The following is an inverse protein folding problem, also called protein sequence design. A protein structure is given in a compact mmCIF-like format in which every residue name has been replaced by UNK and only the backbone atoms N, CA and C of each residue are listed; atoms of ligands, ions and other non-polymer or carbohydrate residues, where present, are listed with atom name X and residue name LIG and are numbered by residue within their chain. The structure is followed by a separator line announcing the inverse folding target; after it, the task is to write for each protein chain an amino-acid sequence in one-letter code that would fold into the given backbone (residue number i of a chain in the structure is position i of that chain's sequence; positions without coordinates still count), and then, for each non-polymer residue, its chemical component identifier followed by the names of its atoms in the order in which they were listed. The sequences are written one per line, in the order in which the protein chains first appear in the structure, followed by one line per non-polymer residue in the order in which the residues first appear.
data_IF_259377101330
#
_entry.id   IF_259377101330
#
_cell.length_a   1.000
_cell.length_b   1.000
_cell.length_c   1.000
_cell.angle_alpha   90.00
_cell.angle_beta   90.00
_cell.angle_gamma   90.00
#
_symmetry.space_group_name_H-M   'P 1'
#
loop_
_entity.id
_entity.type
_entity.pdbx_description
1 polymer ?
#
# COMPACT_ATOMS: atom_id res chain seq x y z
N UNK A 1 13.18 -6.97 44.41
CA UNK A 1 13.22 -7.04 43.00
C UNK A 1 13.97 -6.00 42.82
N UNK A 2 15.70 -5.87 42.14
CA UNK A 2 16.64 -4.54 41.75
C UNK A 2 16.42 -4.02 40.86
N UNK A 3 17.21 -2.95 40.74
CA UNK A 3 16.54 -2.27 40.21
C UNK A 3 17.06 -2.38 38.42
N UNK A 4 18.29 -3.32 38.00
CA UNK A 4 18.45 -3.79 37.33
C UNK A 4 17.55 -4.48 36.91
N UNK A 5 17.16 -5.69 37.24
CA UNK A 5 15.90 -6.16 37.10
C UNK A 5 14.58 -5.56 36.09
N UNK A 6 14.14 -4.06 37.00
CA UNK A 6 13.25 -3.31 37.00
C UNK A 6 13.64 -2.67 35.24
N UNK A 7 14.82 -2.04 35.01
CA UNK A 7 15.22 -1.81 33.64
C UNK A 7 15.54 -2.84 32.97
N UNK A 8 15.37 -3.99 32.63
CA UNK A 8 15.26 -4.76 32.01
C UNK A 8 14.21 -5.33 31.15
N UNK A 9 12.82 -4.62 32.13
CA UNK A 9 11.76 -5.04 31.61
C UNK A 9 11.44 -4.14 30.24
N UNK A 10 12.29 -3.25 30.16
CA UNK A 10 12.18 -2.20 28.93
C UNK A 10 13.02 -2.49 27.67
N UNK A 11 12.73 -3.25 26.56
CA UNK A 11 13.52 -3.46 25.46
C UNK A 11 13.94 -2.57 24.97
N UNK A 12 15.24 -2.99 24.78
CA UNK A 12 15.91 -1.36 23.73
C UNK A 12 15.89 -1.99 22.37
N UNK A 13 15.25 -0.53 21.59
CA UNK A 13 15.42 -1.26 20.10
C UNK A 13 14.28 -1.93 19.79
N UNK A 14 13.06 -2.14 20.52
CA UNK A 14 12.14 -3.34 19.94
C UNK A 14 11.22 -2.53 18.92
N UNK A 15 10.49 -3.70 18.39
CA UNK A 15 9.33 -3.33 17.42
C UNK A 15 8.06 -3.05 18.28
N UNK A 16 7.36 -2.70 17.87
CA UNK A 16 5.86 -2.08 18.45
C UNK A 16 5.13 -3.49 19.37
N UNK A 17 5.16 -4.68 18.55
CA UNK A 17 4.66 -5.71 19.08
C UNK A 17 5.44 -6.35 20.43
N UNK A 18 6.70 -6.32 20.07
CA UNK A 18 7.37 -6.76 21.79
C UNK A 18 7.57 -5.66 22.65
N UNK A 19 7.28 -4.50 22.04
CA UNK A 19 7.25 -3.27 23.39
C UNK A 19 5.33 -3.15 24.01
N UNK A 20 4.96 -3.57 23.16
CA UNK A 20 3.14 -4.02 23.89
C UNK A 20 3.44 -5.56 25.06
N UNK A 21 4.06 -6.37 24.79
CA UNK A 21 4.39 -6.94 25.28
C UNK A 21 5.03 -7.63 26.51
N UNK A 22 5.96 -6.47 26.64
CA UNK A 22 6.39 -6.14 27.56
C UNK A 22 6.40 -5.26 28.39
N UNK A 23 5.04 -3.55 27.85
CA UNK A 23 4.12 -3.27 28.67
C UNK A 23 3.56 -4.30 29.42
N UNK A 24 2.59 -5.52 28.70
CA UNK A 24 1.80 -5.67 29.51
C UNK A 24 2.31 -6.61 30.38
N UNK A 25 3.81 -7.44 30.22
CA UNK A 25 4.40 -8.13 31.60
C UNK A 25 4.56 -7.34 32.71
N UNK A 26 5.19 -6.11 32.09
CA UNK A 26 5.72 -5.52 33.90
C UNK A 26 4.39 -4.53 33.92
N UNK A 27 3.13 -4.41 33.17
CA UNK A 27 2.27 -4.16 34.12
C UNK A 27 1.81 -5.50 35.29
N UNK A 28 1.31 -6.25 34.54
CA UNK A 28 1.44 -8.06 35.19
C UNK A 28 2.41 -7.96 36.56
N UNK A 29 3.35 -7.62 36.17
CA UNK A 29 4.65 -8.23 37.51
C UNK A 29 3.82 -6.84 38.82
N UNK A 30 3.54 -5.40 38.19
CA UNK A 30 3.26 -3.92 38.99
C UNK A 30 2.17 -5.29 39.90
N UNK A 31 1.14 -5.16 39.26
CA UNK A 31 -0.05 -5.65 40.09
C UNK A 31 0.56 -7.06 40.80
N UNK A 32 1.24 -7.90 40.98
CA UNK A 32 1.68 -8.94 41.64
C UNK A 32 2.55 -8.54 42.76
N UNK A 33 3.19 -7.40 42.74
CA UNK A 33 3.67 -6.92 43.63
C UNK A 33 3.13 -6.22 44.19
N UNK A 34 2.17 -5.28 44.14
CA UNK A 34 1.43 -4.83 45.20
C UNK A 34 0.31 -5.62 45.93
N UNK A 35 0.24 -7.06 45.03
CA UNK A 35 -1.19 -7.72 45.74
C UNK A 35 0.05 -8.19 46.74
N UNK A 36 1.35 -8.72 46.46
CA UNK A 36 2.15 -9.29 47.32
C UNK A 36 2.19 -8.35 48.60
N UNK A 37 2.95 -6.68 48.41
CA UNK A 37 2.47 -6.13 49.65
C UNK A 37 1.68 -5.90 50.49
N UNK A 38 0.51 -5.64 50.20
CA UNK A 38 -1.10 -5.83 50.87
C UNK A 38 -0.92 -7.25 51.47
N UNK A 39 -0.53 -8.66 51.05
CA UNK A 39 -0.80 -9.65 51.99
C UNK A 39 0.38 -9.83 52.87
N UNK A 40 1.48 -9.31 52.97
CA UNK A 40 2.44 -8.75 53.74
C UNK A 40 2.24 -8.05 54.85
N UNK A 41 1.55 -7.04 54.85
CA UNK A 41 0.76 -6.21 55.89
C UNK A 41 -0.51 -6.69 56.04
N UNK A 42 -0.86 -7.63 55.67
CA UNK A 42 -2.23 -8.26 56.58
C UNK A 42 -1.97 -9.19 57.66
N UNK A 43 -0.87 -10.24 56.96
CA UNK A 43 -0.05 -11.37 57.55
C UNK A 43 0.58 -9.99 58.98
N UNK A 44 1.02 -8.96 58.79
CA UNK A 44 1.56 -8.68 59.62
C UNK A 44 0.68 -7.80 60.73
N UNK A 45 -0.48 -7.13 60.08
CA UNK A 45 -1.82 -6.94 61.13
C UNK A 45 -2.64 -7.66 62.16
N UNK A 46 -2.57 -8.65 61.43
CA UNK A 46 -3.09 -10.39 62.05
C UNK A 46 -2.11 -10.80 62.85
N UNK A 47 -0.72 -10.67 62.80
CA UNK A 47 0.29 -11.40 63.58
C UNK A 47 0.77 -10.61 64.83
N UNK A 48 -0.28 -9.38 64.90
CA UNK A 48 0.93 -8.37 66.02
C UNK A 48 0.33 -8.69 67.63
N UNK A 49 -0.44 -9.82 67.85
CA UNK A 49 -0.38 -10.70 69.43
C UNK A 49 0.43 -12.26 69.27
N UNK A 50 0.73 -12.37 68.28
CA UNK A 50 1.34 -14.29 67.93
C UNK A 50 2.81 -14.43 67.08
N UNK A 51 3.18 -13.09 66.41
CA UNK A 51 4.53 -12.89 65.93
C UNK A 51 5.33 -12.34 66.68
N UNK A 52 6.72 -12.72 66.42
CA UNK A 52 7.50 -12.39 67.02
C UNK A 52 8.08 -10.87 66.44
N UNK A 53 8.98 -10.10 66.97
CA UNK A 53 8.99 -8.59 66.47
C UNK A 53 10.20 -8.42 65.58
N UNK A 54 10.69 -10.21 65.20
CA UNK A 54 12.05 -9.74 64.12
C UNK A 54 10.98 -10.67 62.75
N UNK A 55 9.67 -11.09 62.68
CA UNK A 55 9.00 -11.61 62.15
C UNK A 55 7.96 -10.31 61.70
N UNK A 56 7.22 -9.48 62.47
CA UNK A 56 6.96 -8.34 62.10
C UNK A 56 7.78 -7.35 61.26
N UNK A 57 9.03 -7.46 61.75
CA UNK A 57 9.67 -6.39 61.03
C UNK A 57 9.76 -6.40 59.64
N UNK A 58 10.52 -8.07 59.26
CA UNK A 58 10.81 -9.11 58.07
C UNK A 58 9.58 -8.57 57.11
N UNK A 59 8.27 -8.64 57.64
CA UNK A 59 7.57 -8.58 56.65
C UNK A 59 7.04 -7.73 56.22
N UNK A 60 7.13 -6.35 57.18
CA UNK A 60 7.16 -4.41 56.87
C UNK A 60 7.99 -4.43 55.58
N UNK A 61 9.43 -4.80 56.18
CA UNK A 61 10.69 -4.55 55.37
C UNK A 61 10.27 -5.41 53.80
N UNK A 62 9.50 -6.53 53.63
CA UNK A 62 9.08 -7.03 52.54
C UNK A 62 8.58 -6.39 51.88
N UNK A 63 6.83 -6.15 52.47
CA UNK A 63 6.02 -5.12 51.89
C UNK A 63 6.77 -4.24 51.38
N UNK A 64 7.83 -3.08 51.90
CA UNK A 64 8.03 -2.00 51.68
C UNK A 64 9.16 -2.05 50.58
N UNK A 65 9.98 -3.26 50.32
CA UNK A 65 10.27 -3.72 48.96
C UNK A 65 9.56 -3.96 47.80
N UNK A 66 8.20 -4.43 47.84
CA UNK A 66 7.14 -4.96 46.99
C UNK A 66 6.83 -3.62 46.69
N UNK A 67 6.61 -2.55 47.30
CA UNK A 67 6.19 -1.14 47.19
C UNK A 67 7.12 -0.77 46.00
N UNK A 68 7.71 -0.56 46.46
CA UNK A 68 9.45 0.06 45.78
C UNK A 68 9.44 0.11 44.91
N UNK A 69 9.34 -1.68 44.70
CA UNK A 69 9.24 -2.43 43.00
C UNK A 69 8.52 -1.87 42.69
N UNK A 70 7.01 -2.13 43.25
CA UNK A 70 5.79 -1.39 41.56
C UNK A 70 6.23 -0.06 41.24
N UNK A 71 6.73 0.59 42.59
CA UNK A 71 6.49 1.97 42.27
C UNK A 71 7.57 2.47 40.88
N UNK A 72 8.83 1.56 40.78
CA UNK A 72 9.99 1.40 40.09
C UNK A 72 9.35 1.20 38.39
N UNK A 73 8.84 0.23 38.63
CA UNK A 73 7.77 -0.31 37.37
C UNK A 73 6.72 0.91 36.93
N UNK A 74 6.11 1.48 37.77
CA UNK A 74 5.25 2.40 37.55
C UNK A 74 5.59 3.63 36.93
N UNK A 75 7.03 3.79 37.57
CA UNK A 75 7.97 5.14 36.64
C UNK A 75 8.50 4.54 35.66
N UNK A 76 8.47 3.62 35.36
CA UNK A 76 9.47 2.89 34.11
C UNK A 76 8.20 2.63 32.67
N UNK A 77 6.80 2.84 33.04
CA UNK A 77 5.96 2.83 32.15
C UNK A 77 5.73 3.61 30.86
N UNK A 78 5.44 5.14 31.85
CA UNK A 78 5.45 5.74 30.96
C UNK A 78 6.70 5.95 29.84
N UNK A 79 7.62 5.65 29.86
CA UNK A 79 8.96 5.48 28.94
C UNK A 79 8.74 4.41 28.08
N UNK A 80 8.29 3.24 28.31
CA UNK A 80 8.07 1.82 27.46
C UNK A 80 6.90 2.69 26.27
N UNK A 81 5.79 2.92 27.02
CA UNK A 81 4.92 3.75 25.98
C UNK A 81 5.37 5.03 24.92
N UNK A 82 5.95 5.51 25.85
CA UNK A 82 6.15 6.59 24.70
C UNK A 82 7.35 6.06 23.51
N UNK A 83 7.88 4.91 23.66
CA UNK A 83 9.21 4.29 22.79
C UNK A 83 7.82 3.21 22.12
N UNK A 84 6.75 2.69 22.20
CA UNK A 84 5.74 2.13 21.28
C UNK A 84 5.05 3.03 20.81
N UNK A 85 4.82 4.24 20.65
CA UNK A 85 4.80 5.07 19.76
C UNK A 85 5.13 5.24 19.20
N UNK A 86 6.80 5.75 19.34
CA UNK A 86 7.91 6.19 17.87
C UNK A 86 7.91 4.65 17.15
N UNK A 87 7.95 3.79 18.15
CA UNK A 87 7.88 2.42 17.36
C UNK A 87 7.15 2.56 16.08
N UNK A 88 5.25 2.74 16.92
CA UNK A 88 4.53 2.33 15.98
C UNK A 88 4.60 3.60 14.66
N UNK A 89 4.87 4.80 15.17
CA UNK A 89 5.32 5.72 14.20
C UNK A 89 6.04 5.32 12.83
N UNK A 90 7.38 4.56 13.11
CA UNK A 90 8.05 4.23 12.58
C UNK A 90 7.61 3.13 11.16
N UNK A 91 6.86 2.48 12.22
CA UNK A 91 6.33 1.07 11.23
C UNK A 91 4.97 1.76 10.33
N UNK A 92 4.39 2.29 10.58
CA UNK A 92 3.62 2.95 9.67
C UNK A 92 4.12 4.58 8.72
N UNK A 93 5.44 4.91 9.26
CA UNK A 93 5.92 5.27 7.65
C UNK A 93 6.81 4.64 6.94
N UNK A 94 7.18 3.35 7.43
CA UNK A 94 7.97 2.50 6.61
C UNK A 94 6.99 1.90 5.46
N UNK A 95 5.41 1.60 5.96
CA UNK A 95 4.56 1.15 4.89
C UNK A 95 4.56 2.27 3.85
N UNK A 96 4.28 3.25 4.43
CA UNK A 96 3.88 4.68 3.72
C UNK A 96 5.01 4.79 2.73
N UNK A 97 6.47 5.11 2.41
CA UNK A 97 7.33 5.17 2.32
C UNK A 97 7.57 3.82 0.94
N UNK A 98 7.12 2.60 0.88
CA UNK A 98 7.06 1.53 0.21
C UNK A 98 5.60 1.39 -0.68
N UNK A 99 4.88 2.18 -0.63
CA UNK A 99 3.60 2.24 -1.09
C UNK A 99 3.92 3.47 -2.06
N UNK A 100 4.48 5.25 -1.66
CA UNK A 100 5.09 5.46 -2.49
C UNK A 100 5.82 5.69 -3.52
N UNK A 101 6.72 4.73 -3.10
CA UNK A 101 7.84 3.69 -4.20
C UNK A 101 7.10 3.33 -5.55
N UNK A 102 6.22 2.34 -5.25
CA UNK A 102 5.48 1.94 -6.10
C UNK A 102 4.69 2.94 -7.46
N UNK A 103 3.96 4.21 -6.56
CA UNK A 103 3.20 5.21 -6.75
C UNK A 103 4.69 6.00 -8.51
N UNK A 104 5.85 6.24 -7.60
CA UNK A 104 6.64 6.66 -8.53
C UNK A 104 7.28 6.06 -9.55
N UNK A 105 7.19 4.37 -9.18
CA UNK A 105 7.58 3.84 -10.74
C UNK A 105 6.73 3.30 -11.83
N UNK A 106 5.24 3.89 -11.43
CA UNK A 106 4.04 3.82 -11.88
C UNK A 106 3.98 4.78 -12.95
N UNK A 107 4.60 6.16 -12.29
CA UNK A 107 4.56 7.52 -12.57
C UNK A 107 5.18 7.44 -14.01
N UNK A 108 6.49 6.85 -13.33
CA UNK A 108 7.94 7.13 -14.06
C UNK A 108 7.46 6.12 -15.40
N UNK A 109 6.95 5.36 -15.18
CA UNK A 109 6.83 4.28 -16.68
C UNK A 109 5.74 4.70 -17.78
N UNK A 110 4.72 5.77 -16.70
CA UNK A 110 3.55 6.49 -17.61
C UNK A 110 4.15 7.23 -18.46
N UNK A 111 5.13 8.13 -17.90
CA UNK A 111 6.14 8.94 -18.38
C UNK A 111 6.49 8.56 -19.55
N UNK A 112 7.71 7.64 -19.46
CA UNK A 112 8.38 6.89 -20.48
C UNK A 112 7.59 6.73 -21.86
N UNK A 113 6.54 5.49 -20.96
CA UNK A 113 5.48 5.30 -22.25
C UNK A 113 4.57 7.00 -23.08
N UNK A 114 4.64 7.82 -22.31
CA UNK A 114 4.19 8.99 -23.04
C UNK A 114 5.29 9.39 -23.99
N UNK A 115 6.53 9.81 -23.45
CA UNK A 115 7.68 10.36 -24.10
C UNK A 115 7.42 9.08 -25.66
N UNK A 116 7.81 8.29 -25.35
CA UNK A 116 8.26 6.99 -26.36
C UNK A 116 7.11 6.52 -27.32
N UNK A 117 5.87 6.19 -26.89
CA UNK A 117 5.21 5.66 -27.64
C UNK A 117 4.40 6.29 -28.18
N UNK A 118 3.62 7.78 -27.81
CA UNK A 118 2.34 8.76 -27.76
C UNK A 118 2.79 9.03 -29.21
N UNK A 119 3.89 9.52 -29.48
CA UNK A 119 4.65 10.36 -30.54
C UNK A 119 4.45 9.71 -32.07
N UNK A 120 4.56 8.04 -31.83
CA UNK A 120 4.17 7.28 -33.05
C UNK A 120 2.68 6.88 -33.80
N UNK A 121 1.90 7.54 -32.91
CA UNK A 121 0.49 7.26 -33.05
C UNK A 121 0.43 8.31 -34.44
N UNK A 122 0.30 9.34 -33.98
CA UNK A 122 -0.01 10.13 -35.47
C UNK A 122 0.67 10.18 -36.55
N UNK A 123 1.83 9.89 -36.78
CA UNK A 123 2.08 9.22 -38.27
C UNK A 123 1.61 7.81 -38.78
N UNK A 124 1.27 6.81 -37.84
CA UNK A 124 0.38 6.03 -38.24
C UNK A 124 -1.19 5.95 -38.65
N UNK A 125 -1.83 7.30 -37.59
CA UNK A 125 -3.09 7.30 -38.44
C UNK A 125 -3.31 8.25 -39.68
N UNK A 126 -2.00 8.95 -40.04
CA UNK A 126 -2.16 9.57 -40.94
C UNK A 126 -2.26 8.60 -42.14
N UNK A 127 -0.86 7.48 -42.02
CA UNK A 127 -0.59 6.64 -42.86
C UNK A 127 -2.19 6.13 -43.29
N UNK A 128 -2.66 5.78 -42.41
CA UNK A 128 -3.69 4.62 -42.50
C UNK A 128 -5.09 6.06 -43.40
N UNK A 129 -4.99 7.22 -43.03
CA UNK A 129 -5.53 7.79 -44.10
C UNK A 129 -5.38 8.16 -45.54
N UNK A 130 -3.76 8.04 -46.05
CA UNK A 130 -3.59 8.17 -47.37
C UNK A 130 -3.84 6.78 -47.83
N UNK A 131 -3.98 5.38 -46.85
CA UNK A 131 -4.13 4.28 -47.79
C UNK A 131 -5.77 4.54 -47.75
N UNK A 132 -6.65 5.01 -47.21
CA UNK A 132 -8.19 5.17 -47.56
C UNK A 132 -8.55 5.94 -48.61
N UNK A 133 -7.84 7.29 -48.60
CA UNK A 133 -7.91 7.88 -49.53
C UNK A 133 -7.61 7.37 -50.83
N UNK A 134 -6.33 6.87 -51.14
CA UNK A 134 -5.90 5.90 -51.63
C UNK A 134 -7.02 5.24 -52.81
N UNK A 135 -7.32 4.13 -51.42
CA UNK A 135 -8.38 3.14 -52.08
C UNK A 135 -9.47 3.49 -52.18
N UNK A 136 -10.40 4.63 -51.97
CA UNK A 136 -11.15 5.52 -52.54
C UNK A 136 -11.55 6.03 -53.63
N UNK A 137 -10.43 6.57 -53.96
CA UNK A 137 -9.66 7.44 -54.71
C UNK A 137 -9.60 6.38 -55.99
N UNK A 138 -8.94 5.38 -56.13
CA UNK A 138 -8.80 4.19 -56.86
C UNK A 138 -9.91 3.59 -57.34
N UNK A 139 -10.98 3.45 -56.31
CA UNK A 139 -12.57 3.22 -56.86
C UNK A 139 -13.17 3.95 -57.44
N UNK A 140 -12.96 4.75 -57.48
CA UNK A 140 -13.75 6.03 -58.26
C UNK A 140 -14.05 6.23 -59.23
N UNK A 141 -11.75 6.44 -59.83
CA UNK A 141 -11.56 6.21 -61.53
C UNK A 141 -11.80 5.11 -61.78
N UNK A 142 -11.63 3.73 -61.20
CA UNK A 142 -12.23 2.62 -62.04
C UNK A 142 -13.83 2.69 -62.43
N UNK A 143 -14.83 2.96 -61.42
CA UNK A 143 -15.67 3.76 -61.99
C UNK A 143 -16.05 4.58 -62.83
N UNK A 144 -15.79 5.64 -62.85
CA UNK A 144 -15.47 6.53 -64.04
C UNK A 144 -15.03 6.22 -65.20
N UNK A 145 -13.69 4.87 -65.29
CA UNK A 145 -13.66 4.67 -66.72
C UNK A 145 -14.08 3.68 -67.13
N UNK A 146 -15.14 2.77 -66.27
CA UNK A 146 -16.18 1.58 -66.84
C UNK A 146 -17.51 2.77 -67.52
N UNK A 147 -17.69 3.74 -66.47
CA UNK A 147 -18.75 4.60 -66.98
C UNK A 147 -18.52 5.05 -68.55
N UNK A 148 -17.09 5.90 -68.60
CA UNK A 148 -16.41 6.02 -70.35
C UNK A 148 -16.64 5.13 -71.35
N UNK A 149 -16.01 3.75 -70.96
CA UNK A 149 -15.85 2.76 -71.78
C UNK A 149 -17.24 2.63 -72.35
N UNK A 150 -18.64 2.53 -71.18
CA UNK A 150 -19.82 2.10 -71.53
C UNK A 150 -20.74 3.33 -72.31
N UNK A 151 -20.27 4.35 -72.99
CA UNK A 151 -20.07 5.60 -74.14
C UNK A 151 -19.89 4.66 -75.52
N UNK A 152 -19.55 3.72 -75.68
CA UNK A 152 -19.41 2.92 -76.72
C UNK A 152 -19.69 1.86 -76.85
N UNK A 153 -20.58 1.94 -78.29
CA UNK A 153 -22.02 1.15 -78.46
C UNK A 153 -21.40 -0.37 -78.55
N UNK A 154 -20.15 -0.33 -79.20
CA UNK A 154 -19.80 -2.15 -79.35
C UNK A 154 -19.22 -2.57 -77.38
N UNK A 155 -19.04 -1.78 -76.69
CA UNK A 155 -18.74 -2.05 -75.35
C UNK A 155 -20.03 -2.77 -74.21
N UNK A 156 -21.16 -1.59 -74.71
CA UNK A 156 -22.66 -2.06 -74.33
C UNK A 156 -23.28 -3.11 -75.38
N UNK A 157 -22.70 -3.14 -76.76
CA UNK A 157 -23.36 -4.83 -77.27
C UNK A 157 -22.76 -6.07 -76.40
N UNK A 158 -21.13 -5.70 -76.33
CA UNK A 158 -20.37 -6.74 -75.39
C UNK A 158 -21.29 -7.34 -73.87
N UNK A 159 -21.80 -6.56 -74.04
CA UNK A 159 -22.73 -6.98 -72.04
C UNK A 159 -21.63 -6.22 -71.37
N UNK A 160 -22.67 -6.90 -69.65
CA UNK A 160 -22.04 -6.15 -68.59
C UNK A 160 -20.88 -6.30 -68.40
N UNK A 161 -19.95 -5.62 -67.59
CA UNK A 161 -19.00 -6.47 -66.61
C UNK A 161 -19.30 -6.82 -65.56
N UNK A 162 -18.72 -8.16 -65.89
CA UNK A 162 -19.60 -9.22 -64.66
C UNK A 162 -18.08 -9.25 -63.38
N UNK A 163 -17.89 -8.23 -63.16
CA UNK A 163 -17.00 -7.84 -62.04
C UNK A 163 -17.03 -7.30 -60.55
N UNK A 164 -17.52 -8.24 -59.36
CA UNK A 164 -18.00 -7.82 -58.29
C UNK A 164 -16.84 -6.95 -57.60
N UNK A 165 -16.97 -5.37 -57.40
CA UNK A 165 -16.03 -4.85 -56.79
C UNK A 165 -16.21 -5.00 -54.92
N UNK A 166 -14.84 -5.75 -54.57
CA UNK A 166 -14.65 -5.58 -52.90
C UNK A 166 -15.35 -3.93 -51.98
N UNK A 167 -16.18 -4.58 -51.29
CA UNK A 167 -16.56 -3.15 -50.35
C UNK A 167 -15.79 -3.02 -49.76
N UNK A 168 -15.37 -1.63 -49.69
CA UNK A 168 -14.72 -0.56 -48.81
C UNK A 168 -14.85 -1.11 -47.18
N UNK A 169 -13.79 -1.43 -46.18
CA UNK A 169 -13.67 -2.00 -45.00
C UNK A 169 -14.28 -1.80 -44.20
N UNK A 170 -15.45 -2.06 -43.59
CA UNK A 170 -15.94 -1.38 -42.42
C UNK A 170 -15.52 -0.46 -41.16
N UNK A 171 -14.49 -0.72 -40.90
CA UNK A 171 -13.55 0.02 -40.37
C UNK A 171 -12.18 0.40 -40.71
N UNK A 172 -13.00 1.96 -40.83
CA UNK A 172 -12.33 3.01 -41.52
C UNK A 172 -10.97 3.59 -40.68
N UNK A 173 -10.46 3.81 -40.83
CA UNK A 173 -8.99 5.35 -39.78
C UNK A 173 -10.31 6.36 -39.58
N UNK A 174 -10.68 6.97 -40.68
CA UNK A 174 -11.47 8.18 -40.69
C UNK A 174 -12.85 7.85 -39.66
N UNK A 175 -13.75 6.78 -39.71
CA UNK A 175 -14.42 6.84 -38.66
C UNK A 175 -14.18 5.98 -37.47
N UNK A 176 -12.92 6.28 -37.25
CA UNK A 176 -12.20 5.55 -35.76
C UNK A 176 -11.95 6.71 -35.21
N UNK A 177 -11.30 7.73 -35.87
CA UNK A 177 -11.03 9.12 -35.53
C UNK A 177 -11.71 9.69 -35.61
N UNK A 178 -12.77 10.14 -35.78
CA UNK A 178 -13.23 11.70 -35.61
C UNK A 178 -12.76 13.28 -35.56
N UNK A 179 -12.00 14.11 -36.14
CA UNK A 179 -12.11 14.78 -36.02
C UNK A 179 -10.04 14.99 -36.18
N UNK A 180 -9.47 13.86 -36.59
CA UNK A 180 -7.86 13.82 -36.71
C UNK A 180 -7.87 14.81 -37.94
N UNK A 181 -7.16 15.80 -37.67
CA UNK A 181 -6.89 17.09 -38.93
C UNK A 181 -5.23 16.24 -39.45
#
# INVERSE_FOLDING_TARGET
MKLEEVLALHPKRADAAMLREAIAKAEGLRADLLTRATALEKTRSEGLLTLDEKAMLRAEEDAAKARLAADRIAALLPDMRADLHQAEGREVLAALRAEAEDVAEAISALEAWQRDELPKIPPLITVGFRLEDAAVAARQRLVDNVAAAYERQAVRDAGALDIALPPLPDRRPRASFPGWR
#
